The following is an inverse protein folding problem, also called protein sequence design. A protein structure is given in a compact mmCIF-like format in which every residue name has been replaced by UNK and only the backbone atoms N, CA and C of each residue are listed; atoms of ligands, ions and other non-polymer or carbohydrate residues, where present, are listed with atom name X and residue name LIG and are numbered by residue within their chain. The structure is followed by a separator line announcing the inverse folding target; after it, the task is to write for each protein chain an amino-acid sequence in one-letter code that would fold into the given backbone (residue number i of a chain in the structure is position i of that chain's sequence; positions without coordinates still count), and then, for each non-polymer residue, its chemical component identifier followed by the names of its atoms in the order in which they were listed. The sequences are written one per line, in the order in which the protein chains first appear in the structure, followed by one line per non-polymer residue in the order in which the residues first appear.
data_IF_749734055413
#
_entry.id   IF_749734055413
#
_cell.length_a   1.000
_cell.length_b   1.000
_cell.length_c   1.000
_cell.angle_alpha   90.00
_cell.angle_beta   90.00
_cell.angle_gamma   90.00
#
_symmetry.space_group_name_H-M   'P 1'
#
loop_
_entity.id
_entity.type
_entity.pdbx_description
1 polymer ?
#
# COMPACT_ATOMS: atom_id res chain seq x y z
N UNK A 1 -25.81 15.94 3.17
CA UNK A 1 -25.30 17.05 2.71
C UNK A 1 -23.81 16.85 3.70
N UNK A 2 -23.63 15.73 4.86
CA UNK A 2 -22.55 15.77 5.44
C UNK A 2 -21.33 15.46 4.72
N UNK A 3 -21.68 14.27 3.59
CA UNK A 3 -20.60 13.53 2.90
C UNK A 3 -19.91 14.76 1.58
N UNK A 4 -20.79 15.41 1.05
CA UNK A 4 -19.99 16.49 -0.12
C UNK A 4 -19.31 17.37 0.72
N UNK A 5 -19.27 17.57 2.13
CA UNK A 5 -18.78 18.60 2.55
C UNK A 5 -17.47 18.50 3.97
N UNK A 6 -17.49 17.01 4.60
CA UNK A 6 -16.36 16.87 5.17
C UNK A 6 -16.29 15.16 5.27
N UNK A 7 -16.51 14.53 3.72
CA UNK A 7 -16.27 12.98 4.01
C UNK A 7 -14.99 13.37 2.96
N UNK A 8 -13.98 12.58 3.34
CA UNK A 8 -12.43 12.75 2.51
C UNK A 8 -12.67 12.66 1.10
N UNK A 9 -13.29 11.78 0.50
CA UNK A 9 -13.45 11.25 -0.72
C UNK A 9 -14.49 12.47 -1.51
N UNK A 10 -15.07 13.15 -1.00
CA UNK A 10 -15.47 14.77 -1.64
C UNK A 10 -14.13 15.18 -1.62
N UNK A 11 -13.24 15.11 -1.15
CA UNK A 11 -12.25 16.19 -1.27
C UNK A 11 -10.59 15.73 -1.66
N UNK A 12 -10.85 14.46 -1.38
CA UNK A 12 -9.35 13.87 -2.40
C UNK A 12 -9.00 13.87 -3.87
N UNK A 13 -10.31 14.20 -4.50
CA UNK A 13 -9.87 14.35 -6.25
C UNK A 13 -9.54 15.64 -5.72
N UNK A 14 -9.20 16.75 -5.00
CA UNK A 14 -8.22 18.30 -5.21
C UNK A 14 -7.02 18.01 -4.92
N UNK A 15 -6.39 17.09 -4.46
CA UNK A 15 -5.21 16.64 -3.59
C UNK A 15 -4.37 16.80 -4.92
N UNK A 16 -3.48 18.28 -4.56
CA UNK A 16 -2.41 18.26 -6.04
C UNK A 16 -1.37 17.98 -4.96
N UNK A 17 -0.74 18.41 -3.73
CA UNK A 17 0.04 18.01 -3.27
C UNK A 17 0.84 16.58 -2.67
N UNK A 18 1.76 16.46 -2.72
CA UNK A 18 2.58 15.12 -2.15
C UNK A 18 2.03 14.92 -0.90
N UNK A 19 1.68 13.47 -1.45
CA UNK A 19 0.97 12.83 -0.02
C UNK A 19 1.11 11.51 0.39
N UNK A 20 1.07 11.35 1.45
CA UNK A 20 1.85 9.74 2.07
C UNK A 20 0.65 9.13 3.19
N UNK A 21 0.32 8.00 2.83
CA UNK A 21 -0.95 7.19 3.31
C UNK A 21 -0.28 6.08 4.24
N UNK A 22 -0.83 5.94 5.49
CA UNK A 22 -0.28 5.16 6.18
C UNK A 22 -1.44 4.05 7.30
N UNK A 23 -1.47 2.65 6.84
CA UNK A 23 -2.24 2.33 7.57
C UNK A 23 -1.94 0.60 8.01
N UNK A 24 -3.11 -0.48 8.57
CA UNK A 24 -2.25 -1.43 8.62
C UNK A 24 -3.72 -2.54 8.46
N UNK A 25 -3.17 -3.84 7.91
CA UNK A 25 -4.45 -4.17 7.37
C UNK A 25 -5.43 -4.89 8.14
N UNK A 26 -5.25 -4.34 8.98
CA UNK A 26 -6.65 -5.38 9.99
C UNK A 26 -7.26 -3.82 10.59
N UNK A 27 -7.17 -2.71 10.34
CA UNK A 27 -7.65 -1.44 11.05
C UNK A 27 -9.20 -1.65 10.12
N UNK A 28 -10.20 -1.27 11.89
CA UNK A 28 -11.12 -1.19 11.93
C UNK A 28 -12.04 -0.04 11.75
N UNK A 29 -11.09 1.55 12.09
CA UNK A 29 -11.35 2.79 11.30
C UNK A 29 -11.30 3.13 10.21
N UNK A 30 -9.89 2.70 9.88
CA UNK A 30 -9.39 2.87 8.22
C UNK A 30 -9.46 1.20 7.47
N UNK A 31 -10.51 1.05 6.94
CA UNK A 31 -10.55 -0.66 6.59
C UNK A 31 -9.79 -0.39 5.24
N UNK A 32 -9.25 -1.60 4.30
CA UNK A 32 -8.58 -1.11 3.69
C UNK A 32 -9.78 -0.98 1.73
N UNK A 33 -10.70 -1.46 1.76
CA UNK A 33 -11.46 -0.92 0.73
C UNK A 33 -11.56 0.45 0.14
N UNK A 34 -12.45 1.12 1.66
CA UNK A 34 -12.65 2.76 1.71
C UNK A 34 -10.98 3.33 1.66
N UNK A 35 -10.04 2.97 2.32
CA UNK A 35 -8.86 3.41 2.38
C UNK A 35 -8.50 3.66 0.60
N UNK A 36 -8.60 2.11 0.29
CA UNK A 36 -7.92 1.82 -1.54
C UNK A 36 -8.85 2.94 -2.28
N UNK A 37 -10.23 3.25 -2.07
CA UNK A 37 -10.88 3.90 -2.61
C UNK A 37 -10.35 5.98 -2.29
N UNK A 38 -9.74 6.20 -0.86
CA UNK A 38 -9.23 7.46 -0.48
C UNK A 38 -8.15 7.72 -1.54
N UNK A 39 -7.09 6.78 -1.22
CA UNK A 39 -5.78 6.32 -2.28
C UNK A 39 -6.71 6.82 -3.82
N UNK A 40 -7.41 5.69 -4.75
CA UNK A 40 -7.75 6.52 -5.97
C UNK A 40 -7.53 7.45 -6.39
N UNK A 41 -8.75 8.18 -5.31
CA UNK A 41 -9.11 9.60 -5.48
C UNK A 41 -7.93 10.95 -6.01
N UNK A 42 -6.82 10.43 -5.24
CA UNK A 42 -6.09 11.69 -5.21
C UNK A 42 -5.23 11.37 -6.43
N UNK A 43 -5.09 12.81 -7.50
CA UNK A 43 -4.30 12.68 -8.74
C UNK A 43 -2.88 13.28 -8.64
N UNK A 44 -2.58 13.68 -7.71
CA UNK A 44 -1.21 14.06 -6.98
C UNK A 44 -0.33 13.17 -6.72
N UNK A 45 0.81 13.17 -6.77
CA UNK A 45 1.82 12.00 -6.29
C UNK A 45 1.33 11.74 -4.94
N UNK A 46 1.56 10.17 -4.94
CA UNK A 46 1.13 9.55 -3.61
C UNK A 46 1.54 8.86 -3.41
N UNK A 47 2.01 7.97 -2.32
CA UNK A 47 2.70 6.35 -1.69
C UNK A 47 1.71 5.98 -0.37
N UNK A 48 1.91 4.71 -0.22
CA UNK A 48 1.29 4.48 0.27
C UNK A 48 2.01 3.11 1.22
N UNK A 49 1.90 3.11 2.78
CA UNK A 49 2.26 2.02 3.58
C UNK A 49 1.30 0.93 4.48
N UNK A 50 1.11 -0.17 3.92
CA UNK A 50 0.09 -0.58 4.68
C UNK A 50 0.92 -1.75 4.98
N UNK A 51 0.77 -1.49 6.28
CA UNK A 51 2.02 -2.44 7.31
C UNK A 51 0.94 -3.70 7.89
N UNK A 52 1.50 -5.26 7.66
CA UNK A 52 0.52 -6.05 8.21
C UNK A 52 0.45 -6.22 9.35
N UNK A 53 -0.85 -6.09 10.23
CA UNK A 53 -0.92 -6.14 11.74
C UNK A 53 -0.69 -4.66 12.21
N UNK A 54 -0.44 -3.84 11.97
CA UNK A 54 0.15 -2.55 12.08
C UNK A 54 -1.64 -1.70 13.09
N UNK A 55 -1.28 -1.63 14.76
CA UNK A 55 -2.03 -1.33 15.49
C UNK A 55 -2.70 -0.12 14.99
N UNK A 56 -3.97 0.39 15.27
CA UNK A 56 -4.43 1.39 15.44
C UNK A 56 -3.89 2.16 16.42
N UNK A 57 -4.28 3.66 16.36
CA UNK A 57 -3.46 4.70 17.09
C UNK A 57 -2.66 5.68 16.79
N UNK A 58 -2.09 6.53 17.48
CA UNK A 58 -1.41 7.92 17.84
C UNK A 58 0.04 7.20 17.45
N UNK A 59 0.36 6.34 18.67
CA UNK A 59 1.71 6.32 18.46
C UNK A 59 1.93 5.44 17.24
N UNK A 60 1.66 4.52 16.65
CA UNK A 60 1.61 4.02 15.33
C UNK A 60 1.43 3.71 14.40
N UNK A 61 0.42 5.44 14.30
CA UNK A 61 0.68 5.97 13.73
C UNK A 61 1.46 7.31 12.68
N UNK A 62 2.06 7.83 13.62
CA UNK A 62 3.13 8.71 13.62
C UNK A 62 4.31 8.00 13.43
N UNK A 63 4.70 6.66 14.09
CA UNK A 63 5.82 6.21 14.37
C UNK A 63 6.73 5.97 13.16
N UNK A 64 6.34 5.61 11.92
CA UNK A 64 6.92 5.31 10.55
C UNK A 64 7.95 6.47 10.47
N UNK A 65 9.09 6.38 10.13
CA UNK A 65 9.63 7.06 10.08
C UNK A 65 10.01 7.48 8.18
N UNK A 66 9.23 7.01 7.77
CA UNK A 66 9.06 6.99 6.34
C UNK A 66 8.36 7.87 5.84
N UNK A 67 7.78 8.48 7.25
CA UNK A 67 6.59 10.05 7.14
C UNK A 67 7.79 11.08 7.31
N UNK A 68 8.87 11.33 7.99
CA UNK A 68 9.73 11.90 8.34
C UNK A 68 10.23 12.08 6.22
N UNK A 69 10.66 11.12 5.99
CA UNK A 69 11.45 10.84 4.67
C UNK A 69 11.08 11.37 3.54
N UNK A 70 9.71 11.34 3.50
CA UNK A 70 8.96 11.55 2.72
C UNK A 70 8.53 13.16 2.78
N UNK A 71 8.43 13.77 3.53
CA UNK A 71 8.27 15.15 3.63
C UNK A 71 9.76 15.60 3.46
N UNK A 72 10.44 15.06 4.13
CA UNK A 72 12.06 15.77 3.97
C UNK A 72 12.56 15.44 2.24
N UNK A 73 12.20 14.53 1.28
CA UNK A 73 12.48 14.45 0.18
C UNK A 73 12.13 15.93 -0.70
N UNK A 74 10.30 16.58 -0.20
CA UNK A 74 10.04 17.50 -1.14
C UNK A 74 10.61 18.47 -0.53
N UNK A 75 10.52 18.55 0.65
CA UNK A 75 10.88 20.01 1.57
C UNK A 75 12.32 20.52 2.07
N UNK A 76 13.42 19.50 1.74
CA UNK A 76 14.75 19.76 2.50
C UNK A 76 15.59 18.76 1.50
N UNK A 77 15.23 18.05 0.68
CA UNK A 77 15.92 17.12 -0.47
C UNK A 77 16.94 16.24 -0.28
N UNK A 78 16.05 15.56 0.95
CA UNK A 78 16.12 14.35 1.47
C UNK A 78 16.30 12.98 -0.02
N UNK A 79 16.47 11.93 0.72
CA UNK A 79 16.67 11.20 -0.53
C UNK A 79 14.77 10.05 -0.46
N UNK A 80 14.04 10.29 -1.90
CA UNK A 80 12.84 9.80 -1.37
C UNK A 80 12.80 8.65 -1.63
N UNK A 81 11.94 8.47 -1.07
CA UNK A 81 11.28 6.80 -1.02
C UNK A 81 11.28 5.92 -1.77
N UNK A 82 11.48 4.85 -2.04
CA UNK A 82 11.25 3.73 -3.25
C UNK A 82 9.41 4.05 -3.81
N UNK A 83 9.31 4.08 -4.98
CA UNK A 83 7.63 4.20 -5.28
C UNK A 83 7.62 3.01 -6.60
N UNK A 84 6.88 1.76 -6.01
CA UNK A 84 6.79 1.17 -6.71
C UNK A 84 5.36 1.19 -8.17
N UNK A 85 5.53 1.08 -8.78
CA UNK A 85 4.65 0.95 -10.20
C UNK A 85 3.31 0.19 -9.89
N UNK A 86 2.30 0.41 -10.59
CA UNK A 86 1.15 -0.46 -10.46
C UNK A 86 1.35 -1.96 -10.52
N UNK A 87 1.02 -2.87 -9.61
CA UNK A 87 1.32 -4.55 -10.19
C UNK A 87 0.55 -4.92 -10.98
N UNK A 88 1.64 -5.73 -12.20
CA UNK A 88 0.76 -6.35 -12.91
C UNK A 88 0.46 -7.73 -12.54
N UNK A 89 -0.77 -8.52 -12.86
CA UNK A 89 -0.84 -10.13 -12.94
C UNK A 89 -0.86 -10.71 -13.91
N UNK A 90 0.12 -11.49 -14.24
CA UNK A 90 0.24 -12.03 -15.27
C UNK A 90 -0.07 -13.68 -15.68
N UNK A 91 -0.11 -14.26 -16.54
CA UNK A 91 -1.00 -15.58 -17.08
C UNK A 91 -0.70 -16.43 -16.16
N UNK A 92 0.44 -16.89 -15.34
CA UNK A 92 0.83 -17.64 -14.84
C UNK A 92 0.40 -17.30 -13.40
N UNK A 93 -0.16 -16.42 -12.89
CA UNK A 93 -0.98 -15.80 -11.63
C UNK A 93 0.50 -15.48 -10.83
N UNK A 94 1.70 -15.27 -11.01
CA UNK A 94 2.65 -14.53 -10.61
C UNK A 94 2.19 -12.48 -10.74
N UNK A 95 2.73 -11.68 -9.81
CA UNK A 95 2.53 -10.33 -9.59
C UNK A 95 4.00 -10.02 -10.00
N UNK A 96 3.93 -9.36 -11.15
CA UNK A 96 5.23 -8.10 -11.34
C UNK A 96 4.55 -7.10 -10.88
N UNK A 97 6.30 -6.13 -10.38
CA UNK A 97 5.68 -4.70 -10.19
C UNK A 97 7.32 -4.07 -10.39
N UNK A 98 7.48 -3.01 -11.26
CA UNK A 98 8.61 -2.00 -11.24
C UNK A 98 8.91 -1.42 -10.24
N UNK A 99 10.22 -0.74 -9.98
CA UNK A 99 9.99 0.17 -8.45
C UNK A 99 11.26 1.27 -9.49
N UNK A 100 10.73 2.52 -9.23
CA UNK A 100 11.78 3.34 -9.00
C UNK A 100 11.46 3.99 -7.61
N UNK A 101 13.34 3.30 -7.47
CA UNK A 101 13.98 3.92 -6.28
C UNK A 101 15.64 4.44 -6.42
N UNK A 102 15.83 5.72 -5.67
CA UNK A 102 17.29 6.24 -5.69
C UNK A 102 18.25 5.00 -4.83
N UNK A 103 17.27 4.15 -4.30
CA UNK A 103 18.10 3.31 -3.11
C UNK A 103 17.89 1.58 -3.63
N UNK A 104 18.94 1.00 -3.37
CA UNK A 104 18.40 -0.33 -3.61
C UNK A 104 17.45 -1.11 -2.60
N UNK A 105 16.70 -1.67 -3.23
CA UNK A 105 15.94 -2.73 -2.81
C UNK A 105 16.15 -3.88 -1.83
N UNK A 106 15.91 -4.25 -0.64
CA UNK A 106 16.90 -5.42 0.45
C UNK A 106 15.25 -6.39 0.55
N UNK A 107 14.00 -5.98 0.29
CA UNK A 107 12.84 -7.33 0.35
C UNK A 107 12.15 -6.80 -0.15
N UNK A 108 11.16 -7.77 -0.85
CA UNK A 108 9.62 -7.04 -0.73
C UNK A 108 8.89 -8.78 -0.64
N UNK A 109 7.36 -8.49 -0.28
CA UNK A 109 7.26 -9.28 0.12
C UNK A 109 4.96 -9.65 -0.26
N UNK A 110 4.66 -10.09 -0.51
CA UNK A 110 3.68 -10.48 -1.38
C UNK A 110 2.45 -10.87 0.40
N UNK A 111 1.59 -10.37 0.38
CA UNK A 111 0.81 -10.43 1.72
C UNK A 111 -0.56 -10.39 0.66
N UNK A 112 -1.47 -11.82 1.11
CA UNK A 112 -2.92 -11.50 0.50
C UNK A 112 -3.81 -12.37 1.76
N UNK A 113 -5.28 -12.43 1.33
CA UNK A 113 -5.75 -13.19 2.29
C UNK A 113 -6.80 -13.71 1.03
N UNK A 114 -7.15 -15.35 1.81
CA UNK A 114 -8.21 -16.08 1.07
C UNK A 114 -9.74 -15.86 2.14
N UNK A 115 -9.23 -15.52 3.16
CA UNK A 115 -10.66 -15.14 4.25
C UNK A 115 -12.21 -13.89 3.79
N UNK A 116 -12.88 -14.61 4.06
CA UNK A 116 -14.54 -13.77 4.06
C UNK A 116 -14.24 -12.97 5.27
N UNK A 117 -15.86 -12.86 5.21
CA UNK A 117 -16.34 -12.17 6.65
C UNK A 117 -15.33 -10.40 6.74
N UNK A 118 -15.41 -10.14 8.37
CA UNK A 118 -15.16 -8.79 8.67
C UNK A 118 -13.29 -8.80 8.47
N UNK A 119 -12.86 -8.03 7.68
CA UNK A 119 -11.60 -7.68 7.20
C UNK A 119 -11.08 -7.62 8.04
N UNK A 120 -11.39 -7.09 9.27
CA UNK A 120 -10.24 -6.99 10.70
C UNK A 120 -9.90 -8.29 11.20
N UNK A 121 -10.46 -9.49 10.71
CA UNK A 121 -10.68 -11.06 11.28
C UNK A 121 -10.15 -11.77 10.67
N UNK A 122 -9.80 -11.30 9.04
CA UNK A 122 -9.43 -12.06 8.08
C UNK A 122 -7.89 -12.66 8.63
N UNK A 123 -7.28 -13.64 8.23
CA UNK A 123 -5.70 -14.26 7.86
C UNK A 123 -5.08 -13.84 7.19
N UNK A 124 -3.97 -13.16 7.01
CA UNK A 124 -3.10 -12.89 6.14
C UNK A 124 -2.22 -13.53 5.71
N UNK A 125 -1.68 -13.87 4.91
CA UNK A 125 -0.71 -14.68 4.48
C UNK A 125 0.37 -14.19 3.96
N UNK A 126 1.74 -14.36 4.07
CA UNK A 126 2.89 -13.83 3.20
C UNK A 126 3.73 -14.60 3.37
N UNK A 127 4.50 -14.07 1.80
CA UNK A 127 5.60 -15.09 1.35
C UNK A 127 6.44 -14.10 0.53
N UNK A 128 7.37 -14.31 0.52
CA UNK A 128 8.79 -13.60 0.08
C UNK A 128 8.65 -12.82 -1.53
N UNK A 129 9.26 -11.84 -1.97
CA UNK A 129 8.72 -11.98 -3.23
C UNK A 129 10.65 -11.83 -3.63
N UNK A 130 11.08 -12.31 -5.05
CA UNK A 130 12.31 -12.37 -5.53
C UNK A 130 12.47 -10.35 -6.03
N UNK A 131 13.48 -10.40 -5.62
CA UNK A 131 13.81 -8.63 -6.13
C UNK A 131 15.74 -9.00 -6.79
N UNK A 132 14.75 -8.53 -8.50
CA UNK A 132 15.95 -8.05 -10.02
C UNK A 132 16.38 -7.12 -10.00
N UNK A 133 17.25 -6.44 -9.78
CA UNK A 133 17.62 -4.91 -10.17
C UNK A 133 16.12 -3.98 -9.64
N UNK A 134 15.39 -3.74 -10.38
CA UNK A 134 14.33 -2.60 -9.96
C UNK A 134 12.96 -3.67 -10.44
N UNK A 135 12.90 -4.66 -10.65
CA UNK A 135 11.85 -5.85 -11.03
C UNK A 135 11.25 -6.70 -9.61
N UNK A 136 10.26 -6.54 -9.03
CA UNK A 136 9.73 -7.77 -7.73
C UNK A 136 9.19 -8.37 -8.19
N UNK A 137 8.86 -9.86 -8.67
CA UNK A 137 8.21 -10.90 -8.97
C UNK A 137 7.78 -11.61 -7.79
N UNK A 138 6.64 -12.03 -7.84
CA UNK A 138 5.98 -12.88 -6.12
C UNK A 138 5.97 -14.36 -7.03
N UNK A 139 5.63 -15.00 -5.94
CA UNK A 139 5.05 -16.50 -6.72
C UNK A 139 3.70 -16.08 -6.95
N UNK A 140 2.79 -17.07 -7.54
CA UNK A 140 1.73 -17.09 -7.94
C UNK A 140 0.74 -17.07 -6.92
N UNK A 141 -0.04 -15.98 -7.36
CA UNK A 141 -0.80 -15.69 -6.32
C UNK A 141 -2.29 -16.85 -6.03
N UNK A 142 -2.35 -17.60 -4.72
CA UNK A 142 -3.22 -18.57 -4.99
C UNK A 142 -5.05 -18.26 -5.91
N UNK A 143 -5.63 -18.79 -6.11
CA UNK A 143 -6.76 -18.48 -6.91
C UNK A 143 -7.75 -17.65 -5.85
N UNK A 144 -7.85 -18.25 -4.33
CA UNK A 144 -9.09 -18.15 -3.88
C UNK A 144 -8.31 -16.62 -3.29
N UNK A 145 -7.26 -15.87 -3.63
CA UNK A 145 -6.95 -14.93 -2.71
C UNK A 145 -8.35 -13.70 -3.26
N UNK A 146 -8.48 -12.97 -2.44
CA UNK A 146 -9.59 -11.95 -2.62
C UNK A 146 -8.97 -10.47 -2.54
N UNK A 147 -7.83 -10.35 -1.54
CA UNK A 147 -7.13 -9.35 -1.60
C UNK A 147 -5.78 -9.48 -1.14
N UNK A 148 -5.17 -8.37 -1.71
CA UNK A 148 -3.61 -8.39 -1.90
C UNK A 148 -2.60 -7.51 -2.19
N UNK A 149 -1.63 -7.43 -1.82
CA UNK A 149 -0.48 -6.31 -1.85
C UNK A 149 0.84 -6.44 -1.97
N UNK A 150 2.07 -5.68 -2.04
CA UNK A 150 3.52 -6.35 -2.15
C UNK A 150 3.80 -4.91 -1.19
N UNK A 151 4.58 -5.58 0.20
CA UNK A 151 5.66 -4.20 0.69
C UNK A 151 6.84 -4.69 0.08
N UNK A 152 7.56 -3.62 0.08
CA UNK A 152 8.93 -3.58 -0.40
C UNK A 152 9.69 -2.62 0.60
N UNK A 153 11.09 -2.91 1.15
CA UNK A 153 11.81 -2.54 2.30
C UNK A 153 13.00 -2.26 1.71
N UNK A 154 13.43 -0.78 1.39
CA UNK A 154 14.65 -0.57 0.76
C UNK A 154 15.79 -0.74 2.00
N UNK A 155 17.14 -0.52 1.87
CA UNK A 155 18.65 -0.96 2.50
C UNK A 155 18.41 0.11 3.57
N UNK A 156 18.12 1.48 3.38
CA UNK A 156 17.52 2.44 4.94
C UNK A 156 16.88 1.75 5.59
N UNK A 157 15.55 0.44 5.71
CA UNK A 157 14.45 0.23 6.25
C UNK A 157 13.38 0.92 5.83
N UNK A 158 13.24 1.82 4.75
CA UNK A 158 12.04 2.08 4.27
C UNK A 158 11.37 1.45 3.67
N UNK A 159 9.92 1.27 4.47
CA UNK A 159 8.79 0.43 3.91
C UNK A 159 7.42 1.17 3.14
N UNK A 160 7.49 0.62 1.64
CA UNK A 160 5.97 1.46 1.23
C UNK A 160 5.52 -0.05 0.68
N UNK A 161 4.36 0.45 0.29
CA UNK A 161 3.54 -0.34 -0.57
C UNK A 161 3.01 -0.26 -1.19
N UNK A 162 2.88 -1.31 -2.73
CA UNK A 162 1.54 -1.13 -3.95
C UNK A 162 0.75 -0.65 -3.36
N UNK A 163 -0.05 -0.39 -4.52
CA UNK A 163 -1.69 -0.30 -4.20
C UNK A 163 -2.19 -1.49 -3.78
N UNK A 164 -3.41 -1.54 -2.99
CA UNK A 164 -4.23 -2.78 -2.09
C UNK A 164 -5.05 -3.04 -3.78
N UNK A 165 -4.83 -4.42 -4.01
CA UNK A 165 -5.63 -5.30 -5.12
C UNK A 165 -7.14 -6.09 -4.56
N UNK A 166 -7.57 -6.02 -5.32
CA UNK A 166 -8.99 -6.89 -4.66
C UNK A 166 -9.32 -7.59 -6.19
N UNK A 167 -9.77 -9.24 -5.42
CA UNK A 167 -10.30 -10.16 -6.84
C UNK A 167 -11.17 -10.78 -6.36
N UNK A 168 -12.15 -11.09 -7.44
CA UNK A 168 -13.68 -11.63 -7.44
C UNK A 168 -14.58 -10.95 -6.92
N UNK A 169 -14.78 -9.21 -6.88
CA UNK A 169 -15.80 -8.68 -6.93
C UNK A 169 -15.90 -6.95 -6.46
N UNK A 170 -16.59 -6.54 -7.30
CA UNK A 170 -16.78 -4.81 -6.84
C UNK A 170 -16.59 -4.80 -5.36
N UNK A 171 -16.18 -3.58 -5.16
CA UNK A 171 -15.28 -3.22 -3.98
C UNK A 171 -16.98 -2.93 -3.07
N UNK A 172 -16.96 -3.82 -2.39
CA UNK A 172 -18.50 -3.69 -1.62
C UNK A 172 -18.55 -2.15 -0.87
N UNK A 173 -19.81 -1.51 -1.47
CA UNK A 173 -20.13 -0.07 -0.75
C UNK A 173 -19.56 0.02 0.71
#
# INVERSE_FOLDING_TARGET
LWIKRYDPSSHLGNCHVPIFFVNGSHDIHYPLDSYARCYALVPGEKRIRIEPRMRHGHPPGWAPQEIGWFIDSHCNGGTPLPHPGPPVLNADGTVTVTVESPTPIKEATLHYTEADGLRSEREWKSVPATVAGKTLTTPALPAAANTWFITLTDDRGAMVSTEIRFTGGAIQP
#
